data_IF_492525055666
#
_entry.id   IF_492525055666
#
_cell.length_a   1.000
_cell.length_b   1.000
_cell.length_c   1.000
_cell.angle_alpha   90.00
_cell.angle_beta   90.00
_cell.angle_gamma   90.00
#
_symmetry.space_group_name_H-M   'P 1'
#
loop_
_entity.id
_entity.type
_entity.pdbx_description
1 polymer ?
#
# COMPACT_ATOMS: atom_id res chain seq x y z
N UNK A 1 23.61 -28.45 36.66
CA UNK A 1 22.10 -28.52 36.43
C UNK A 1 22.24 -28.81 34.71
N UNK A 2 22.57 -29.99 34.34
CA UNK A 2 22.82 -29.90 32.76
C UNK A 2 21.17 -29.71 31.97
N UNK A 3 20.94 -28.57 31.35
CA UNK A 3 20.05 -28.50 30.37
C UNK A 3 19.72 -29.64 29.58
N UNK A 4 19.20 -30.23 29.15
CA UNK A 4 17.90 -31.19 28.58
C UNK A 4 17.90 -30.13 27.09
N UNK A 5 18.43 -30.62 25.81
CA UNK A 5 17.92 -29.88 24.73
C UNK A 5 16.58 -30.88 24.51
N UNK A 6 15.39 -29.29 24.58
CA UNK A 6 14.08 -29.67 24.20
C UNK A 6 13.82 -29.89 22.77
N UNK A 7 13.32 -30.58 22.17
CA UNK A 7 13.40 -30.74 20.25
C UNK A 7 12.80 -29.14 20.12
N UNK A 8 13.31 -28.81 19.10
CA UNK A 8 12.95 -27.66 18.39
C UNK A 8 11.39 -27.65 17.92
N UNK A 9 10.73 -26.38 19.11
CA UNK A 9 9.65 -26.35 18.45
C UNK A 9 9.23 -24.99 17.59
N UNK A 10 8.42 -25.65 16.78
CA UNK A 10 8.10 -24.62 15.62
C UNK A 10 6.97 -23.68 15.96
N UNK A 11 7.39 -22.12 16.19
CA UNK A 11 6.21 -21.32 15.97
C UNK A 11 5.46 -21.59 15.15
N UNK A 12 4.25 -21.13 15.88
CA UNK A 12 3.25 -20.68 14.74
C UNK A 12 3.45 -19.64 14.31
N UNK A 13 2.70 -18.70 13.30
CA UNK A 13 2.25 -17.57 13.19
C UNK A 13 2.26 -16.46 13.68
N UNK A 14 1.14 -16.65 14.62
CA UNK A 14 1.11 -15.73 15.92
C UNK A 14 2.25 -15.80 16.54
N UNK A 15 2.27 -16.44 17.05
CA UNK A 15 4.07 -16.40 17.90
C UNK A 15 5.04 -16.00 17.38
N UNK A 16 5.14 -15.90 16.46
CA UNK A 16 6.44 -15.42 15.94
C UNK A 16 5.78 -13.63 15.31
N UNK A 17 4.74 -13.41 15.23
CA UNK A 17 4.66 -11.92 15.08
C UNK A 17 4.47 -11.68 16.53
N UNK A 18 3.49 -12.15 17.47
CA UNK A 18 3.68 -11.55 18.78
C UNK A 18 5.53 -11.45 19.53
N UNK A 19 6.21 -12.11 19.11
CA UNK A 19 8.06 -11.96 19.69
C UNK A 19 8.31 -10.95 18.40
N UNK A 20 8.14 -10.62 17.41
CA UNK A 20 8.38 -9.65 16.78
C UNK A 20 8.46 -8.51 16.97
N UNK A 21 6.93 -8.26 16.98
CA UNK A 21 5.98 -6.75 17.53
C UNK A 21 5.47 -6.46 18.99
N UNK A 22 5.92 -7.31 20.03
CA UNK A 22 5.60 -7.11 21.65
C UNK A 22 6.93 -7.35 22.19
N UNK A 23 7.61 -8.67 21.76
CA UNK A 23 8.49 -9.09 22.65
C UNK A 23 10.35 -8.53 22.41
N UNK A 24 9.96 -7.54 21.33
CA UNK A 24 11.33 -6.90 21.13
C UNK A 24 11.47 -5.34 21.04
N UNK A 25 9.41 -4.89 21.48
CA UNK A 25 9.49 -3.77 21.84
C UNK A 25 10.18 -3.37 23.44
N UNK A 26 11.11 -2.23 22.88
CA UNK A 26 11.74 -1.23 23.61
C UNK A 26 11.74 0.10 23.51
N UNK A 27 11.35 1.15 24.55
CA UNK A 27 11.95 2.23 24.44
C UNK A 27 12.89 2.50 25.33
N UNK A 28 13.47 3.85 24.91
CA UNK A 28 15.18 4.03 25.33
C UNK A 28 14.46 4.95 26.83
N UNK A 29 15.08 4.43 27.93
CA UNK A 29 15.13 5.31 29.08
C UNK A 29 15.59 6.76 28.93
N UNK A 30 16.16 7.20 28.29
CA UNK A 30 16.69 8.54 28.08
C UNK A 30 15.97 9.65 27.26
N UNK A 31 14.86 8.68 26.57
CA UNK A 31 14.16 9.34 26.16
C UNK A 31 12.58 9.53 25.55
N UNK A 32 11.52 10.15 25.78
CA UNK A 32 10.43 9.77 25.84
C UNK A 32 10.10 9.67 24.92
N UNK A 33 8.90 8.45 24.39
CA UNK A 33 8.14 8.35 23.07
C UNK A 33 7.71 9.43 22.12
N UNK A 34 7.18 10.66 23.14
CA UNK A 34 6.76 11.99 22.28
C UNK A 34 8.02 12.80 21.83
N UNK A 35 9.30 12.58 22.40
CA UNK A 35 10.24 13.12 21.35
C UNK A 35 10.96 12.24 20.75
N UNK A 36 10.83 10.67 20.76
CA UNK A 36 11.09 10.10 19.66
C UNK A 36 10.48 9.97 18.12
N UNK A 37 8.95 10.19 18.74
CA UNK A 37 7.51 10.40 17.89
C UNK A 37 6.71 11.60 17.91
N UNK A 38 7.67 12.77 17.25
CA UNK A 38 7.37 14.08 17.45
C UNK A 38 5.64 14.64 17.02
N UNK A 39 5.95 13.59 15.74
CA UNK A 39 4.65 14.03 14.55
C UNK A 39 3.09 13.03 15.31
N UNK A 40 2.98 12.20 15.81
CA UNK A 40 1.75 11.15 16.62
C UNK A 40 1.46 12.73 17.49
N UNK A 41 2.26 12.88 18.71
CA UNK A 41 1.69 14.31 19.30
C UNK A 41 0.96 15.37 18.50
N UNK A 42 0.95 15.79 17.79
CA UNK A 42 0.32 17.25 17.01
C UNK A 42 -0.81 16.68 16.40
N UNK A 43 -1.08 15.43 16.26
CA UNK A 43 -2.67 15.46 15.80
C UNK A 43 -3.67 14.86 17.17
N UNK A 44 -3.35 15.70 18.38
CA UNK A 44 -4.42 16.03 19.44
C UNK A 44 -5.27 14.25 19.79
N UNK A 45 -4.76 12.96 19.34
CA UNK A 45 -5.15 12.09 19.40
C UNK A 45 -4.37 11.28 20.81
N UNK A 46 -5.37 10.58 21.71
CA UNK A 46 -4.16 9.60 22.86
C UNK A 46 -4.87 8.70 22.39
N UNK A 47 -3.47 7.62 22.89
CA UNK A 47 -2.86 6.32 22.61
C UNK A 47 -2.13 5.97 24.30
N UNK A 48 -2.97 5.09 24.46
CA UNK A 48 -2.42 4.53 25.99
C UNK A 48 -1.86 3.72 26.18
N UNK A 49 -2.10 2.67 25.06
CA UNK A 49 -0.97 1.04 24.48
C UNK A 49 -1.11 0.93 23.00
N UNK A 50 -0.28 1.00 22.80
CA UNK A 50 -0.02 0.54 21.75
C UNK A 50 0.76 -0.90 21.66
N UNK A 51 0.49 -1.25 21.92
CA UNK A 51 1.00 -2.97 21.83
C UNK A 51 -0.62 -3.80 22.19
N UNK A 52 -1.34 -2.76 21.38
CA UNK A 52 -3.12 -3.36 21.27
C UNK A 52 -3.22 -3.16 20.15
N UNK A 53 -2.27 -2.81 19.26
CA UNK A 53 -2.71 -2.54 18.03
C UNK A 53 -2.18 -4.13 17.38
N UNK A 54 -3.49 -4.37 16.83
CA UNK A 54 -3.18 -5.60 15.88
C UNK A 54 -3.23 -5.67 14.57
N UNK A 55 -2.37 -6.04 14.01
CA UNK A 55 -2.25 -6.63 12.61
C UNK A 55 -3.06 -7.46 12.06
N UNK A 56 -4.44 -7.92 11.76
CA UNK A 56 -5.12 -9.15 11.13
C UNK A 56 -4.24 -9.80 10.42
N UNK A 57 -3.52 -9.81 9.45
CA UNK A 57 -2.77 -10.74 8.53
C UNK A 57 -1.33 -10.92 9.31
N UNK A 58 -1.23 -10.61 10.59
CA UNK A 58 -0.27 -10.71 11.97
C UNK A 58 1.01 -11.16 10.45
N UNK A 59 1.49 -10.16 9.62
CA UNK A 59 2.79 -10.25 8.36
C UNK A 59 4.14 -10.37 9.65
N UNK A 60 5.03 -11.57 9.02
CA UNK A 60 6.64 -11.45 9.72
C UNK A 60 7.52 -11.13 8.55
N UNK A 61 8.27 -10.32 8.61
CA UNK A 61 9.53 -10.48 7.03
C UNK A 61 9.62 -11.65 6.39
N UNK A 62 9.46 -12.93 7.26
CA UNK A 62 9.60 -13.89 6.16
C UNK A 62 8.41 -14.48 5.31
N UNK A 63 7.48 -14.23 6.12
CA UNK A 63 6.04 -14.35 5.32
C UNK A 63 5.67 -13.38 4.17
N UNK A 64 6.13 -12.21 4.83
CA UNK A 64 5.61 -11.66 4.15
C UNK A 64 7.03 -11.02 2.45
N UNK A 65 8.12 -10.86 2.48
CA UNK A 65 8.57 -11.70 1.47
C UNK A 65 8.63 -12.91 0.49
N UNK A 66 8.01 -13.94 1.32
CA UNK A 66 8.12 -15.25 0.68
C UNK A 66 6.82 -15.11 -0.29
N UNK A 67 5.92 -14.84 0.40
CA UNK A 67 4.27 -14.02 -0.77
C UNK A 67 4.28 -13.04 -1.38
N UNK A 68 5.23 -12.29 -1.30
CA UNK A 68 5.41 -11.27 -2.46
C UNK A 68 6.01 -12.20 -3.51
N UNK A 69 7.57 -12.52 -3.40
CA UNK A 69 8.55 -13.00 -4.49
C UNK A 69 7.25 -14.29 -5.22
N UNK A 70 6.35 -15.03 -4.36
CA UNK A 70 5.89 -16.12 -5.02
C UNK A 70 4.52 -15.70 -6.28
N UNK A 71 4.05 -14.34 -6.19
CA UNK A 71 3.54 -13.85 -5.99
C UNK A 71 4.18 -12.89 -7.58
N UNK A 72 4.85 -12.25 -7.24
CA UNK A 72 5.99 -11.71 -8.48
C UNK A 72 6.07 -12.45 -9.74
N UNK A 73 6.89 -13.74 -9.13
CA UNK A 73 7.09 -14.59 -9.91
C UNK A 73 5.65 -15.14 -10.92
N UNK A 74 4.72 -14.82 -10.42
CA UNK A 74 3.44 -15.44 -11.35
C UNK A 74 3.09 -14.78 -12.33
N UNK A 75 3.08 -13.37 -11.94
CA UNK A 75 2.62 -12.40 -12.46
C UNK A 75 3.64 -11.98 -13.86
N UNK A 76 4.81 -11.65 -13.23
CA UNK A 76 6.22 -11.47 -14.63
C UNK A 76 5.92 -12.52 -15.63
N UNK A 77 5.73 -13.92 -15.23
CA UNK A 77 5.70 -14.72 -16.31
C UNK A 77 4.30 -14.75 -16.55
N UNK A 78 3.49 -14.23 -16.80
CA UNK A 78 2.39 -14.02 -17.46
C UNK A 78 2.70 -12.80 -18.21
N UNK A 79 3.26 -11.94 -17.64
CA UNK A 79 3.03 -10.40 -18.72
C UNK A 79 4.66 -10.83 -19.78
N UNK A 80 5.62 -11.35 -19.29
CA UNK A 80 6.44 -11.54 -20.48
C UNK A 80 6.07 -12.64 -21.26
N UNK A 81 5.22 -13.60 -20.71
CA UNK A 81 5.09 -14.79 -21.61
C UNK A 81 3.93 -14.04 -22.96
N UNK A 82 3.08 -13.37 -22.74
CA UNK A 82 2.02 -12.31 -23.58
C UNK A 82 3.05 -11.36 -24.38
N UNK A 83 4.59 -10.94 -23.98
CA UNK A 83 4.82 -9.67 -24.45
C UNK A 83 5.67 -11.13 -25.80
N UNK A 84 6.37 -11.84 -25.14
CA UNK A 84 7.46 -12.64 -26.27
C UNK A 84 6.22 -13.78 -27.21
N UNK A 85 4.83 -13.59 -26.91
CA UNK A 85 3.88 -14.74 -27.79
C UNK A 85 3.28 -13.57 -28.85
N UNK A 86 3.88 -12.21 -28.65
CA UNK A 86 3.48 -10.98 -29.48
C UNK A 86 1.94 -10.66 -28.95
N UNK A 87 0.92 -11.01 -28.07
CA UNK A 87 -0.29 -11.08 -27.85
C UNK A 87 -0.60 -9.31 -27.63
N UNK A 88 0.25 -8.54 -27.53
CA UNK A 88 -0.36 -7.31 -27.27
C UNK A 88 -0.61 -6.98 -29.14
N UNK A 89 -0.18 -7.66 -30.03
CA UNK A 89 -0.97 -7.42 -31.51
C UNK A 89 -2.00 -7.83 -31.85
N UNK A 90 -3.03 -8.74 -30.65
CA UNK A 90 -4.52 -8.50 -30.98
C UNK A 90 -4.88 -8.04 -30.06
N UNK A 91 -4.74 -6.60 -29.73
CA UNK A 91 -5.33 -5.65 -28.83
C UNK A 91 -5.13 -4.69 -29.93
N UNK A 92 -6.79 -4.67 -29.81
CA UNK A 92 -6.94 -3.37 -31.39
C UNK A 92 -7.56 -2.19 -31.06
N UNK A 93 -8.90 -2.61 -30.01
CA UNK A 93 -9.33 -1.43 -29.30
C UNK A 93 -8.55 -0.06 -29.56
N UNK A 94 -8.52 1.00 -29.99
CA UNK A 94 -7.84 2.21 -29.82
C UNK A 94 -8.15 3.44 -28.97
N UNK A 95 -9.24 3.01 -28.12
CA UNK A 95 -9.67 3.79 -27.27
C UNK A 95 -9.32 3.02 -26.02
N UNK A 96 -9.42 1.43 -26.07
CA UNK A 96 -8.78 1.07 -24.70
C UNK A 96 -7.68 1.09 -24.63
N UNK A 97 -5.85 1.42 -25.64
CA UNK A 97 -4.83 0.96 -25.80
C UNK A 97 -4.70 2.60 -25.51
N UNK A 98 -5.76 3.69 -25.55
CA UNK A 98 -5.04 4.98 -24.87
C UNK A 98 -5.84 4.87 -23.54
N UNK A 99 -6.31 4.57 -23.38
CA UNK A 99 -6.83 4.70 -21.55
C UNK A 99 -5.93 3.62 -20.95
N UNK A 100 -5.15 2.88 -21.47
CA UNK A 100 -4.00 2.28 -20.95
C UNK A 100 -2.90 2.74 -20.96
N UNK A 101 -3.07 3.61 -21.83
CA UNK A 101 -1.23 4.10 -22.11
C UNK A 101 -1.73 5.42 -20.94
N UNK A 102 -2.77 5.98 -20.92
CA UNK A 102 -2.55 7.45 -20.02
C UNK A 102 -2.86 6.81 -18.54
N UNK A 103 -3.38 5.83 -18.06
CA UNK A 103 -3.55 4.79 -16.99
C UNK A 103 -1.98 4.74 -16.45
N UNK A 104 -1.13 3.35 -17.47
CA UNK A 104 0.29 3.29 -16.70
C UNK A 104 1.18 4.20 -16.44
N UNK A 105 1.14 5.35 -17.58
CA UNK A 105 1.87 6.98 -17.35
C UNK A 105 1.37 7.96 -15.90
N UNK A 106 0.22 7.64 -16.10
CA UNK A 106 0.17 8.19 -14.52
C UNK A 106 -0.17 7.76 -13.58
N UNK A 107 -0.19 6.47 -13.32
CA UNK A 107 -1.02 5.90 -11.62
C UNK A 107 0.93 5.36 -11.29
N UNK A 108 1.94 5.30 -12.21
CA UNK A 108 3.34 4.64 -11.54
C UNK A 108 3.54 5.82 -11.00
N UNK A 109 3.67 6.95 -10.90
CA UNK A 109 4.18 8.21 -9.92
C UNK A 109 3.69 8.37 -8.67
N UNK A 110 1.98 7.92 -9.00
CA UNK A 110 1.42 8.09 -7.72
C UNK A 110 1.82 6.97 -6.40
N UNK A 111 1.71 5.50 -7.16
CA UNK A 111 2.21 4.81 -6.16
C UNK A 111 3.47 4.55 -5.52
N UNK A 112 5.00 4.87 -6.50
CA UNK A 112 5.59 5.63 -5.81
C UNK A 112 5.66 6.77 -4.80
N UNK A 113 4.85 7.89 -5.03
CA UNK A 113 4.78 8.80 -4.01
C UNK A 113 4.12 8.02 -2.48
N UNK A 114 2.87 6.82 -2.74
CA UNK A 114 2.43 6.24 -2.06
C UNK A 114 3.38 5.57 -1.05
N UNK A 115 4.14 4.61 -1.47
CA UNK A 115 5.73 4.17 -1.64
C UNK A 115 6.68 5.23 -0.19
N UNK A 116 6.94 6.66 -0.79
CA UNK A 116 7.64 7.25 0.13
C UNK A 116 6.82 7.89 1.31
N UNK A 117 5.45 8.34 1.21
CA UNK A 117 4.73 8.32 2.07
C UNK A 117 4.60 7.10 3.00
N UNK A 118 4.58 6.19 3.04
CA UNK A 118 4.47 5.05 3.90
C UNK A 118 5.26 4.38 4.74
N UNK A 119 6.50 4.82 3.65
CA UNK A 119 8.36 4.66 3.89
C UNK A 119 8.40 5.82 5.21
N UNK A 120 8.11 7.11 5.11
CA UNK A 120 8.09 7.80 5.83
C UNK A 120 6.81 7.64 7.18
N UNK A 121 5.87 6.99 6.76
CA UNK A 121 4.88 6.88 7.85
C UNK A 121 5.69 5.81 9.40
N UNK A 122 6.18 4.59 8.34
CA UNK A 122 6.72 3.74 9.19
C UNK A 122 7.76 4.24 10.53
N UNK A 123 8.09 5.04 9.76
CA UNK A 123 9.26 5.86 10.72
C UNK A 123 8.21 6.49 12.14
N UNK A 124 7.11 7.02 11.73
CA UNK A 124 6.84 8.33 12.45
C UNK A 124 5.36 7.44 14.00
N UNK A 125 5.46 5.81 13.04
CA UNK A 125 4.44 5.52 14.72
C UNK A 125 5.17 5.07 15.30
N UNK A 126 4.76 5.16 16.31
CA UNK A 126 5.31 4.36 17.40
C UNK A 126 4.74 2.84 17.73
N UNK A 127 5.15 1.38 18.17
CA UNK A 127 5.15 0.43 18.28
C UNK A 127 5.45 -0.68 17.27
N UNK A 128 5.90 -1.59 17.01
CA UNK A 128 6.80 -2.62 15.86
C UNK A 128 5.82 -2.75 14.57
N UNK A 129 4.26 -3.11 15.41
CA UNK A 129 3.06 -3.35 14.52
C UNK A 129 2.81 -2.75 13.50
N UNK A 130 2.49 -1.47 13.80
CA UNK A 130 1.94 -0.64 12.69
C UNK A 130 3.07 -0.23 11.66
N UNK A 131 4.33 0.41 12.73
CA UNK A 131 5.59 0.24 11.95
C UNK A 131 5.94 -0.65 10.93
N UNK A 132 5.72 -1.35 11.65
CA UNK A 132 5.89 -2.74 10.35
C UNK A 132 4.84 -3.07 9.18
N UNK A 133 3.54 -3.07 9.33
CA UNK A 133 2.34 -2.64 8.53
C UNK A 133 2.34 -1.94 7.35
N UNK A 134 3.02 -0.77 7.76
CA UNK A 134 3.16 0.85 6.88
C UNK A 134 4.26 0.16 6.42
N UNK A 135 5.40 -0.41 6.55
CA UNK A 135 7.01 -0.76 5.66
C UNK A 135 6.08 -1.57 4.63
N UNK A 136 5.68 -2.80 5.13
CA UNK A 136 4.99 -3.48 3.91
C UNK A 136 4.23 -3.13 2.74
N UNK A 137 3.39 -2.17 3.20
CA UNK A 137 2.35 -1.32 2.58
C UNK A 137 3.20 -0.20 1.49
N UNK A 138 4.60 0.24 2.11
CA UNK A 138 5.69 0.81 0.96
C UNK A 138 6.07 0.12 0.41
N UNK A 139 6.30 -1.10 0.68
CA UNK A 139 7.03 -2.29 -0.27
C UNK A 139 5.87 -2.73 -1.43
N UNK A 140 4.82 -2.71 -0.99
CA UNK A 140 3.58 -3.26 -1.83
C UNK A 140 4.01 -2.04 -3.36
N UNK A 141 3.35 -0.63 -2.77
CA UNK A 141 3.49 0.59 -3.74
C UNK A 141 4.57 0.27 -4.52
N UNK A 142 5.96 0.43 -4.36
CA UNK A 142 6.84 0.47 -5.32
C UNK A 142 6.98 -0.86 -6.02
N UNK A 143 6.74 -1.85 -5.94
CA UNK A 143 6.57 -3.03 -6.58
C UNK A 143 5.19 -2.77 -7.25
N UNK A 144 3.87 -2.33 -7.41
CA UNK A 144 3.23 -1.78 -8.42
C UNK A 144 3.68 -0.82 -9.14
N UNK A 145 4.34 0.42 -9.00
CA UNK A 145 4.73 1.06 -9.97
C UNK A 145 5.82 0.43 -10.63
N UNK A 146 6.88 -0.30 -10.17
CA UNK A 146 8.14 -1.49 -11.11
C UNK A 146 7.37 -2.04 -11.89
N UNK A 147 6.41 -3.07 -11.70
CA UNK A 147 4.96 -3.17 -12.42
C UNK A 147 4.28 -2.86 -13.49
N UNK A 148 3.79 -1.60 -13.12
CA UNK A 148 3.36 -0.69 -14.63
C UNK A 148 4.26 -0.18 -15.39
N UNK A 149 5.47 0.51 -15.02
CA UNK A 149 6.62 0.56 -15.74
C UNK A 149 7.07 -0.66 -16.48
N UNK A 150 7.10 -1.75 -16.11
CA UNK A 150 7.23 -2.85 -16.73
C UNK A 150 6.70 -3.47 -18.11
N UNK A 151 4.99 -2.89 -17.52
CA UNK A 151 3.87 -3.03 -18.36
C UNK A 151 3.90 -2.45 -19.33
N UNK A 152 4.03 -0.89 -19.20
CA UNK A 152 4.35 -0.08 -20.10
C UNK A 152 5.89 -0.49 -21.49
N UNK A 153 6.83 -0.90 -20.78
CA UNK A 153 8.11 -1.11 -21.92
C UNK A 153 7.62 -2.28 -22.31
N UNK A 154 6.81 -3.42 -21.83
CA UNK A 154 6.15 -4.50 -23.15
C UNK A 154 5.13 -3.68 -23.96
N UNK A 155 4.58 -2.87 -23.77
CA UNK A 155 3.58 -1.73 -24.76
C UNK A 155 4.17 -1.70 -25.54
N UNK A 156 5.06 -0.78 -24.88
CA UNK A 156 6.00 0.16 -26.14
C UNK A 156 6.87 -0.15 -27.09
N UNK A 157 6.94 -2.14 -26.59
CA UNK A 157 7.57 -2.80 -27.80
C UNK A 157 6.28 -2.58 -29.35
N UNK A 158 5.34 -2.45 -29.17
CA UNK A 158 4.58 -2.39 -30.36
C UNK A 158 3.29 -1.65 -30.17
N UNK A 159 3.28 -0.61 -29.67
CA UNK A 159 2.78 0.80 -29.91
C UNK A 159 3.52 2.04 -28.98
N UNK A 160 3.69 2.82 -30.29
CA UNK A 160 4.31 4.24 -30.07
C UNK A 160 3.25 4.84 -28.89
N UNK A 161 4.53 5.67 -27.81
CA UNK A 161 4.03 6.57 -26.94
C UNK A 161 3.61 5.87 -25.30
N UNK A 162 3.60 4.67 -25.80
CA UNK A 162 3.87 3.40 -23.94
C UNK A 162 5.05 4.06 -23.56
N UNK A 163 5.65 4.93 -23.37
CA UNK A 163 7.08 5.33 -22.13
C UNK A 163 6.42 5.81 -20.69
N UNK A 164 7.40 6.26 -20.29
CA UNK A 164 6.76 6.76 -18.48
C UNK A 164 7.22 8.37 -18.68
N UNK A 165 6.29 9.08 -18.54
CA UNK A 165 6.64 10.68 -18.39
C UNK A 165 6.20 11.46 -17.05
N UNK A 166 7.25 11.07 -16.44
CA UNK A 166 6.95 12.04 -15.23
C UNK A 166 6.61 13.18 -14.90
N UNK A 167 6.63 14.23 -16.17
CA UNK A 167 5.70 15.31 -16.06
C UNK A 167 4.69 15.28 -16.45
N UNK A 168 3.93 14.51 -16.60
CA UNK A 168 2.75 13.96 -17.19
C UNK A 168 1.75 14.29 -15.76
N UNK A 169 2.29 13.23 -14.47
CA UNK A 169 1.99 13.11 -13.09
C UNK A 169 2.25 15.00 -12.64
N UNK A 170 2.83 15.79 -12.98
CA UNK A 170 2.83 17.28 -12.40
C UNK A 170 1.94 18.30 -13.79
N UNK A 171 1.54 17.99 -14.51
CA UNK A 171 0.95 18.79 -15.72
C UNK A 171 -0.49 18.23 -16.11
N UNK A 172 -0.74 16.96 -15.99
CA UNK A 172 -2.08 16.80 -16.94
C UNK A 172 -2.97 16.95 -15.14
N UNK A 173 -4.00 17.74 -15.02
CA UNK A 173 -4.97 18.24 -14.71
C UNK A 173 -5.45 16.65 -13.82
N UNK A 174 -6.04 16.14 -15.13
CA UNK A 174 -6.55 14.60 -13.63
C UNK A 174 -5.87 13.70 -12.73
N UNK A 175 -4.46 13.84 -13.19
CA UNK A 175 -3.24 13.32 -12.37
C UNK A 175 -2.69 14.62 -10.99
N UNK A 176 -3.41 15.41 -11.36
CA UNK A 176 -3.09 16.64 -9.98
C UNK A 176 -3.98 16.43 -9.52
N UNK A 177 -5.25 16.25 -9.36
CA UNK A 177 -6.25 15.89 -8.40
C UNK A 177 -5.51 14.39 -7.29
N UNK A 178 -5.34 13.24 -7.46
CA UNK A 178 -4.85 12.49 -6.61
C UNK A 178 -3.23 12.90 -6.02
N UNK A 179 -2.38 13.21 -6.25
CA UNK A 179 -1.25 14.09 -6.46
C UNK A 179 -1.41 15.09 -5.37
N UNK A 180 -2.48 16.28 -5.72
CA UNK A 180 -2.75 17.25 -4.48
C UNK A 180 -3.05 16.41 -3.38
N UNK A 181 -4.20 15.66 -3.51
CA UNK A 181 -4.92 14.44 -2.55
C UNK A 181 -3.67 13.68 -1.62
N UNK A 182 -2.90 13.29 -2.40
CA UNK A 182 -1.31 12.47 -1.50
C UNK A 182 -0.71 13.76 -0.57
N UNK A 183 -0.05 15.03 -1.13
CA UNK A 183 0.30 15.86 -1.02
C UNK A 183 -0.44 16.58 0.73
N UNK A 184 -1.46 16.87 0.49
CA UNK A 184 -2.34 17.79 1.49
C UNK A 184 -2.27 16.32 2.80
N UNK A 185 -2.62 15.28 2.53
CA UNK A 185 -2.81 14.06 3.35
C UNK A 185 -1.52 13.52 4.12
N UNK A 186 -0.22 13.47 3.55
CA UNK A 186 0.91 13.48 3.79
C UNK A 186 1.12 14.74 5.00
N UNK A 187 0.55 15.96 4.78
CA UNK A 187 1.29 17.37 5.28
C UNK A 187 -0.21 17.37 6.84
N UNK A 188 -1.07 16.49 6.72
CA UNK A 188 -2.00 16.62 8.03
C UNK A 188 -1.36 15.89 9.39
N UNK A 189 -0.75 14.59 9.10
CA UNK A 189 -0.22 14.05 10.37
C UNK A 189 -0.33 12.32 10.34
N UNK A 190 0.41 10.97 11.12
CA UNK A 190 0.56 9.91 10.76
C UNK A 190 -0.68 9.02 10.49
N UNK A 191 -1.38 9.45 11.70
CA UNK A 191 -2.68 8.92 11.90
C UNK A 191 -3.41 9.03 10.32
N UNK A 192 -3.99 10.87 10.54
CA UNK A 192 -5.08 10.97 9.44
C UNK A 192 -4.48 10.99 8.55
N UNK A 193 -3.27 10.68 7.57
CA UNK A 193 -2.89 10.41 6.62
C UNK A 193 -3.48 8.82 6.46
N UNK A 194 -3.22 7.94 7.08
CA UNK A 194 -3.26 6.59 7.56
C UNK A 194 -5.07 6.42 7.45
N UNK A 195 -5.26 7.65 7.71
CA UNK A 195 -6.95 7.43 7.43
C UNK A 195 -7.85 7.72 5.98
N UNK A 196 -7.01 8.69 6.16
CA UNK A 196 -7.01 9.76 4.42
C UNK A 196 -7.07 8.50 3.07
N UNK A 197 -5.50 8.01 3.39
CA UNK A 197 -5.36 7.23 2.04
C UNK A 197 -5.80 5.84 2.27
N UNK A 198 -5.69 4.74 3.21
CA UNK A 198 -6.06 3.35 3.44
C UNK A 198 -7.06 3.33 3.48
N UNK A 199 -8.23 4.01 4.36
CA UNK A 199 -9.45 4.11 4.53
C UNK A 199 -10.48 4.41 3.20
N UNK A 200 -9.76 6.10 3.35
CA UNK A 200 -10.99 6.69 2.16
C UNK A 200 -10.55 6.57 0.91
N UNK A 201 -9.07 6.66 0.25
CA UNK A 201 -8.56 6.39 -0.81
C UNK A 201 -8.60 5.72 -1.54
N UNK A 202 -8.33 4.46 -0.87
CA UNK A 202 -8.08 2.83 -1.38
C UNK A 202 -9.35 2.26 -1.61
N UNK A 203 -10.12 2.49 -0.69
CA UNK A 203 -12.10 2.02 -1.04
C UNK A 203 -12.18 2.55 -2.43
N UNK A 204 -12.06 3.84 -2.32
CA UNK A 204 -12.87 4.73 -3.84
C UNK A 204 -11.67 4.11 -4.77
N UNK A 205 -10.79 4.24 -4.85
CA UNK A 205 -9.71 4.01 -6.08
C UNK A 205 -10.44 2.85 -6.66
N UNK A 206 -9.73 1.63 -5.95
CA UNK A 206 -10.00 -0.02 -5.98
C UNK A 206 -11.57 -0.30 -6.74
N UNK A 207 -12.50 0.81 -5.72
CA UNK A 207 -14.05 0.13 -6.48
C UNK A 207 -14.33 0.91 -7.96
N UNK A 208 -13.40 1.98 -8.10
CA UNK A 208 -13.58 3.39 -8.99
C UNK A 208 -13.26 2.91 -10.05
N UNK A 209 -12.15 2.38 -9.75
CA UNK A 209 -10.64 2.73 -11.26
C UNK A 209 -10.26 1.37 -11.38
N UNK A 210 -9.69 0.34 -9.95
CA UNK A 210 -9.43 -0.53 -10.82
C UNK A 210 -9.84 -1.80 -10.92
N UNK A 211 -11.31 -1.96 -10.64
CA UNK A 211 -12.59 -3.12 -10.71
C UNK A 211 -12.63 -2.93 -12.42
N UNK A 212 -13.58 -1.48 -12.71
CA UNK A 212 -13.13 -1.31 -14.18
C UNK A 212 -12.37 -1.46 -15.13
N UNK A 213 -11.22 -1.26 -14.79
CA UNK A 213 -9.67 -1.09 -15.53
C UNK A 213 -9.71 -2.57 -15.71
N UNK A 214 -9.91 -3.46 -14.80
CA UNK A 214 -9.43 -4.78 -15.02
C UNK A 214 -10.78 -6.04 -16.00
N UNK A 215 -12.01 -5.17 -15.86
CA UNK A 215 -12.89 -5.67 -16.59
C UNK A 215 -13.29 -5.47 -18.05
N UNK A 216 -12.29 -4.43 -18.54
CA UNK A 216 -11.90 -3.67 -19.56
C UNK A 216 -10.43 -4.29 -20.22
N UNK A 217 -9.93 -4.99 -19.34
CA UNK A 217 -8.85 -5.79 -19.83
C UNK A 217 -9.42 -6.59 -19.74
N UNK A 218 -9.91 -7.22 -19.60
CA UNK A 218 -11.00 -8.71 -19.90
C UNK A 218 -11.28 -8.72 -20.88
N UNK A 219 -12.89 -7.73 -21.00
CA UNK A 219 -12.72 -7.27 -22.37
C UNK A 219 -12.15 -7.57 -23.56
N UNK A 220 -11.00 -7.10 -23.51
CA UNK A 220 -10.18 -6.39 -24.27
C UNK A 220 -9.15 -7.96 -24.63
N UNK A 221 -9.02 -8.60 -24.25
CA UNK A 221 -8.34 -9.81 -24.08
C UNK A 221 -7.02 -9.15 -23.53
N UNK A 222 -6.96 -8.43 -22.62
CA UNK A 222 -5.47 -7.80 -22.10
C UNK A 222 -4.88 -8.97 -20.68
N UNK A 223 -4.33 -9.74 -20.88
CA UNK A 223 -4.27 -10.58 -19.84
C UNK A 223 -3.23 -10.01 -18.87
N UNK A 224 -2.15 -9.26 -19.44
CA UNK A 224 -0.99 -8.12 -18.55
C UNK A 224 -2.04 -7.77 -17.93
N UNK A 225 -2.79 -6.85 -17.92
CA UNK A 225 -3.24 -5.96 -17.04
C UNK A 225 -4.24 -6.38 -16.07
N UNK A 226 -4.86 -7.96 -16.62
CA UNK A 226 -6.12 -7.90 -15.69
C UNK A 226 -5.01 -9.37 -14.87
N UNK A 227 -4.26 -9.73 -15.51
CA UNK A 227 -3.53 -10.16 -14.13
C UNK A 227 -2.67 -9.32 -13.18
N UNK A 228 -2.21 -7.98 -13.80
CA UNK A 228 -1.72 -7.11 -12.39
C UNK A 228 -2.59 -6.96 -11.65
N UNK A 229 -3.98 -6.49 -12.12
CA UNK A 229 -4.92 -5.42 -11.70
C UNK A 229 -5.52 -6.82 -10.02
N UNK A 230 -5.35 -8.11 -10.48
CA UNK A 230 -5.48 -9.07 -9.55
C UNK A 230 -4.54 -9.30 -8.38
N UNK A 231 -3.46 -9.57 -8.96
CA UNK A 231 -2.61 -8.80 -7.89
C UNK A 231 -2.15 -7.58 -7.16
N UNK A 232 -2.60 -6.49 -7.70
CA UNK A 232 -2.27 -5.96 -6.78
C UNK A 232 -3.32 -5.44 -5.85
N UNK A 233 -5.12 -5.89 -6.54
CA UNK A 233 -5.97 -6.32 -5.49
C UNK A 233 -5.86 -6.82 -4.04
N UNK A 234 -4.82 -7.77 -4.29
CA UNK A 234 -4.50 -8.40 -2.96
C UNK A 234 -3.95 -7.80 -1.93
N UNK A 235 -3.33 -6.70 -2.84
CA UNK A 235 -2.10 -6.38 -1.71
C UNK A 235 -2.99 -4.81 -1.29
N UNK A 236 -3.88 -4.14 -2.05
CA UNK A 236 -4.79 -3.54 -1.75
C UNK A 236 -6.11 -3.70 -0.93
N UNK A 237 -6.26 -4.67 -0.95
CA UNK A 237 -7.02 -5.28 0.23
C UNK A 237 -6.71 -5.08 1.81
N UNK A 238 -5.03 -5.20 2.24
CA UNK A 238 -4.20 -5.31 3.00
C UNK A 238 -4.26 -3.76 3.52
N UNK A 239 -4.51 -2.83 2.68
CA UNK A 239 -4.00 -1.84 2.27
C UNK A 239 -5.24 -0.91 3.46
N UNK A 240 -6.13 -1.49 2.99
CA UNK A 240 -7.93 -0.91 3.32
C UNK A 240 -7.91 -1.17 4.31
N UNK A 241 -7.50 -2.56 4.59
CA UNK A 241 -7.93 -3.38 5.85
C UNK A 241 -6.61 -2.42 7.12
N UNK A 242 -5.68 -1.90 6.58
CA UNK A 242 -4.38 -1.47 7.62
C UNK A 242 -5.04 -0.10 8.14
N UNK A 243 -5.71 0.84 7.35
CA UNK A 243 -6.69 1.49 7.74
C UNK A 243 -7.87 1.85 8.13
N UNK A 244 -8.77 0.63 7.88
CA UNK A 244 -9.47 -0.04 9.15
C UNK A 244 -9.03 -0.13 10.89
N UNK A 245 -8.11 -0.86 10.45
CA UNK A 245 -7.26 -1.43 12.03
C UNK A 245 -7.03 0.02 12.85
N UNK A 246 -6.26 1.08 12.01
CA UNK A 246 -5.95 2.11 12.29
C UNK A 246 -7.51 2.88 13.55
N UNK A 247 -8.38 2.97 12.53
CA UNK A 247 -9.75 3.96 12.88
C UNK A 247 -9.78 2.88 14.33
N UNK A 248 -9.96 2.04 14.08
CA UNK A 248 -10.61 0.60 15.09
C UNK A 248 -9.68 0.86 16.82
N UNK A 249 -8.03 0.88 16.33
CA UNK A 249 -7.50 0.88 17.58
C UNK A 249 -7.48 2.31 18.10
N UNK A 250 -7.63 3.53 17.35
CA UNK A 250 -7.70 4.69 17.74
C UNK A 250 -9.06 5.06 18.86
N UNK A 251 -10.20 4.25 18.58
CA UNK A 251 -11.51 4.84 18.69
C UNK A 251 -11.35 3.41 20.21
N UNK A 252 -10.49 2.53 20.34
CA UNK A 252 -10.07 1.82 21.86
C UNK A 252 -9.15 2.52 22.04
N UNK A 253 -8.52 3.55 22.33
CA UNK A 253 -7.95 4.01 23.14
C UNK A 253 -8.34 4.77 23.92
N UNK A 254 -9.90 5.73 23.09
CA UNK A 254 -9.81 7.11 24.30
C UNK A 254 -11.49 7.34 23.19
N UNK A 255 -12.32 7.95 24.25
CA UNK A 255 -13.45 8.39 23.55
C UNK A 255 -13.07 9.50 23.33
N UNK A 256 -12.70 10.29 23.74
CA UNK A 256 -11.75 12.13 22.89
C UNK A 256 -11.09 11.56 21.27
N UNK A 257 -11.02 10.63 20.83
CA UNK A 257 -10.25 9.88 19.70
C UNK A 257 -12.03 10.25 18.65
N UNK A 258 -12.91 9.91 19.37
CA UNK A 258 -14.15 9.73 18.29
C UNK A 258 -14.45 11.05 17.35
N UNK A 259 -14.61 12.17 18.10
CA UNK A 259 -14.63 13.06 17.08
C UNK A 259 -13.70 13.44 16.04
N UNK A 260 -12.37 13.12 16.65
CA UNK A 260 -11.23 13.54 15.32
C UNK A 260 -11.23 12.46 14.62
N UNK A 261 -11.65 11.81 14.80
CA UNK A 261 -11.26 10.76 13.51
C UNK A 261 -12.44 10.65 12.40
N UNK A 262 -13.69 10.98 13.38
CA UNK A 262 -14.82 11.20 12.59
C UNK A 262 -14.86 12.52 11.62
N UNK A 263 -13.87 13.58 12.22
CA UNK A 263 -13.95 14.42 11.31
C UNK A 263 -12.62 14.01 10.07
N UNK A 264 -12.05 13.71 10.39
CA UNK A 264 -11.16 12.83 9.39
C UNK A 264 -11.72 12.60 8.16
N UNK A 265 -12.78 11.37 8.73
CA UNK A 265 -13.07 10.11 7.29
C UNK A 265 -14.07 11.07 6.92
N UNK A 266 -14.92 12.60 7.44
CA UNK A 266 -15.54 13.37 6.65
C UNK A 266 -14.94 14.27 5.66
N UNK A 267 -13.68 14.49 6.14
CA UNK A 267 -12.59 15.62 5.57
C UNK A 267 -12.41 15.02 4.42
N UNK A 268 -11.83 13.43 4.37
CA UNK A 268 -10.98 13.15 3.03
C UNK A 268 -12.56 12.08 2.38
N UNK A 269 -13.21 11.75 2.76
CA UNK A 269 -14.22 11.35 1.97
C UNK A 269 -14.55 11.85 0.79
N UNK A 270 -14.86 13.42 1.35
CA UNK A 270 -15.14 14.46 0.39
C UNK A 270 -14.09 15.03 -0.63
N UNK A 271 -13.05 15.30 -0.21
CA UNK A 271 -11.60 15.48 -0.51
C UNK A 271 -11.58 15.42 -1.52
#
# INVERSE_FOLDING_TARGET
>A
MTIAPKAPRKLSMKQRYTALTRDLDWDPSYVSSEEMFPLTSFEGIKIHDWSKWEDPFRLTVDAYTKYQAEKDKRLYAVLDGFAQSQGHLSLTDASYLNAMKLFLQGVSPLEYQAHRNFAMLSRHLNGPGPRFASLCQSLDEIRHAQTEIHTLSNYNKYYSGFHSYLHMHDRVWYLSVPKSFFDDALSAGPFEFLIAIGFSFEYLLTNLLFVPFMSGASFNGDLPTMTFGFSAQSDESRHMTLGLEAIKFLLEQDEANVPIVQHWIDKWFWR
#
